data_IF_969462417432
#
_entry.id   IF_969462417432
#
_cell.length_a   1.000
_cell.length_b   1.000
_cell.length_c   1.000
_cell.angle_alpha   90.00
_cell.angle_beta   90.00
_cell.angle_gamma   90.00
#
_symmetry.space_group_name_H-M   'P 1'
#
loop_
_entity.id
_entity.type
_entity.pdbx_description
1 polymer ?
#
# COMPACT_ATOMS: atom_id res chain seq x y z
N UNK A 1 9.02 40.18 -4.35
CA UNK A 1 9.51 38.92 -3.21
C UNK A 1 8.45 38.98 -2.73
N UNK A 2 7.37 39.50 -2.63
CA UNK A 2 6.13 39.31 -2.00
C UNK A 2 5.36 38.27 -2.01
N UNK A 3 5.17 39.05 -3.63
CA UNK A 3 4.38 37.56 -4.31
C UNK A 3 4.86 36.54 -4.43
N UNK A 4 6.15 36.01 -4.29
CA UNK A 4 6.68 34.98 -4.59
C UNK A 4 6.53 33.89 -3.38
N UNK A 5 6.13 34.72 -2.31
CA UNK A 5 5.77 34.20 -0.80
C UNK A 5 4.80 33.97 -0.69
N UNK A 6 3.62 34.84 -1.15
CA UNK A 6 2.25 34.15 -1.32
C UNK A 6 2.01 33.16 -2.09
N UNK A 7 2.42 32.93 -3.16
CA UNK A 7 2.22 31.75 -4.00
C UNK A 7 2.79 30.38 -3.10
N UNK A 8 4.27 30.39 -2.87
CA UNK A 8 4.94 29.30 -2.44
C UNK A 8 3.65 28.97 -1.24
N UNK A 9 3.19 30.06 -0.36
CA UNK A 9 1.97 29.80 0.81
C UNK A 9 0.84 29.05 0.07
N UNK A 10 0.40 29.61 -0.95
CA UNK A 10 -0.85 28.65 -1.60
C UNK A 10 -0.14 27.30 -2.38
N UNK A 11 0.75 27.14 -2.23
CA UNK A 11 1.22 25.88 -3.01
C UNK A 11 1.52 24.84 -1.55
N UNK A 12 1.89 25.37 -0.52
CA UNK A 12 1.75 24.52 0.90
C UNK A 12 0.76 24.19 1.32
N UNK A 13 -0.29 24.93 0.81
CA UNK A 13 -2.00 24.69 1.77
C UNK A 13 -2.27 23.96 1.10
N UNK A 14 -1.83 23.58 -0.59
CA UNK A 14 -2.68 22.75 -1.90
C UNK A 14 -1.97 21.27 -1.29
N UNK A 15 -0.73 21.79 -1.38
CA UNK A 15 -0.30 20.47 -0.83
C UNK A 15 -0.78 19.67 0.58
N UNK A 16 -0.72 20.35 1.86
CA UNK A 16 -1.60 20.03 2.78
C UNK A 16 -2.65 18.93 2.67
N UNK A 17 -3.65 19.67 1.57
CA UNK A 17 -4.90 19.20 1.39
C UNK A 17 -4.72 18.17 0.74
N UNK A 18 -4.08 18.21 -0.30
CA UNK A 18 -3.38 16.69 -1.14
C UNK A 18 -3.37 15.57 -0.13
N UNK A 19 -2.15 15.67 0.97
CA UNK A 19 -1.61 14.74 1.65
C UNK A 19 -2.89 14.43 2.64
N UNK A 20 -3.72 14.92 3.53
CA UNK A 20 -4.57 15.00 4.00
C UNK A 20 -6.11 13.93 3.23
N UNK A 21 -6.28 14.49 1.52
CA UNK A 21 -7.09 13.36 1.52
C UNK A 21 -6.26 11.95 1.29
N UNK A 22 -4.98 11.91 0.81
CA UNK A 22 -4.72 10.86 0.25
C UNK A 22 -4.19 10.17 2.02
N UNK A 23 -4.52 10.47 3.57
CA UNK A 23 -4.72 10.12 4.82
C UNK A 23 -5.77 9.06 4.86
N UNK A 24 -7.00 9.78 4.41
CA UNK A 24 -8.44 9.58 4.60
C UNK A 24 -8.28 8.58 3.32
N UNK A 25 -8.18 8.40 2.43
CA UNK A 25 -8.53 7.40 1.01
C UNK A 25 -7.71 6.11 1.47
N UNK A 26 -6.67 6.29 2.29
CA UNK A 26 -5.79 4.98 3.02
C UNK A 26 -6.53 4.46 4.06
N UNK A 27 -6.94 5.22 5.23
CA UNK A 27 -6.89 4.84 6.22
C UNK A 27 -7.77 3.47 6.70
N UNK A 28 -8.52 3.41 5.78
CA UNK A 28 -9.19 1.43 5.56
C UNK A 28 -8.21 0.72 5.02
N UNK A 29 -6.88 1.18 4.70
CA UNK A 29 -6.36 0.39 4.00
C UNK A 29 -5.74 -1.06 4.40
N UNK A 30 -5.40 -2.14 4.73
CA UNK A 30 -4.66 -3.23 5.46
C UNK A 30 -3.84 -2.80 5.72
N UNK A 31 -2.92 -2.83 6.70
CA UNK A 31 -1.76 -2.78 6.95
C UNK A 31 -0.83 -4.21 7.13
N UNK A 32 0.16 -3.95 7.20
CA UNK A 32 1.39 -5.57 7.56
C UNK A 32 1.66 -5.32 8.83
N UNK A 33 2.74 -6.30 9.44
CA UNK A 33 3.11 -6.84 10.85
C UNK A 33 3.94 -5.32 11.18
N UNK A 34 4.43 -4.16 10.10
CA UNK A 34 4.98 -3.36 10.86
C UNK A 34 4.33 -1.52 10.33
N UNK A 35 3.04 -2.08 10.13
CA UNK A 35 1.97 -0.73 10.16
C UNK A 35 2.19 0.09 8.57
N UNK A 36 2.30 -0.16 8.03
CA UNK A 36 2.71 0.26 6.60
C UNK A 36 1.44 -0.05 5.71
N UNK A 37 0.46 0.96 4.62
CA UNK A 37 -0.46 0.69 4.65
C UNK A 37 0.08 -0.33 3.53
N UNK A 38 -0.96 -1.00 2.92
CA UNK A 38 -0.79 -2.34 1.45
C UNK A 38 -2.14 -2.04 0.42
N UNK A 39 -1.59 -2.05 -0.15
CA UNK A 39 -2.39 -1.55 -1.69
C UNK A 39 -2.36 -3.05 -2.56
N UNK A 40 -2.94 -2.80 -3.89
CA UNK A 40 -3.18 -3.95 -4.52
C UNK A 40 -1.57 -3.85 -5.14
N UNK A 41 -1.41 -4.80 -5.95
CA UNK A 41 -0.16 -5.64 -6.62
C UNK A 41 1.21 -5.11 -5.95
N UNK A 42 1.04 -5.09 -4.62
CA UNK A 42 2.04 -5.00 -3.73
C UNK A 42 2.51 -6.78 -3.43
N UNK A 43 3.74 -6.61 -3.63
CA UNK A 43 4.76 -7.56 -3.39
C UNK A 43 4.96 -8.16 -1.87
N UNK A 44 4.96 -9.07 -1.15
CA UNK A 44 4.75 -9.36 0.32
C UNK A 44 5.45 -10.61 0.97
N UNK A 45 5.95 -10.69 1.53
CA UNK A 45 6.28 -11.81 2.22
C UNK A 45 5.08 -12.77 3.40
N UNK A 46 4.69 -13.80 3.33
CA UNK A 46 4.15 -14.51 3.46
C UNK A 46 4.83 -16.05 3.75
N UNK A 47 4.99 -16.85 5.20
CA UNK A 47 5.66 -18.50 5.34
C UNK A 47 6.68 -18.38 4.26
N UNK A 48 7.68 -17.21 3.90
CA UNK A 48 9.28 -17.06 3.62
C UNK A 48 8.37 -17.11 1.91
N UNK A 49 7.79 -16.96 1.41
CA UNK A 49 7.36 -17.14 0.37
C UNK A 49 6.93 -15.96 -0.24
N UNK A 50 7.34 -15.28 -1.81
CA UNK A 50 6.42 -13.97 -2.25
C UNK A 50 5.59 -14.07 -3.36
N UNK A 51 4.16 -13.74 -2.43
CA UNK A 51 3.09 -13.30 -3.12
C UNK A 51 3.06 -11.62 -3.12
N UNK A 52 1.70 -12.11 -3.85
CA UNK A 52 0.88 -10.05 -4.48
C UNK A 52 -0.18 -10.39 -4.40
N UNK A 53 -0.63 -8.97 -3.70
CA UNK A 53 -1.70 -8.83 -3.10
C UNK A 53 -2.65 -8.53 -4.43
N UNK A 54 -4.09 -9.25 -4.26
CA UNK A 54 -5.32 -9.22 -5.56
C UNK A 54 -6.06 -9.00 -5.22
N UNK A 55 -6.48 -8.90 -3.99
CA UNK A 55 -7.88 -7.86 -3.55
C UNK A 55 -7.23 -7.79 -2.02
N UNK A 56 -8.47 -6.95 -1.50
CA UNK A 56 -8.35 -6.19 -0.28
C UNK A 56 -9.68 -5.96 0.46
N UNK A 57 -10.12 -6.17 1.92
CA UNK A 57 -11.02 -6.18 2.27
C UNK A 57 -11.18 -4.90 3.58
N UNK A 58 -11.81 -4.49 3.21
CA UNK A 58 -12.82 -3.28 4.50
C UNK A 58 -12.27 -3.80 6.23
N UNK A 59 -12.08 -5.29 6.13
CA UNK A 59 -11.77 -5.65 7.75
C UNK A 59 -10.67 -6.01 7.80
N UNK A 60 -9.29 -5.20 6.89
CA UNK A 60 -8.04 -6.00 7.46
C UNK A 60 -7.45 -7.62 7.32
N UNK A 61 -8.37 -7.33 5.82
CA UNK A 61 -7.50 -9.14 5.39
C UNK A 61 -6.85 -8.53 3.79
N UNK A 62 -6.02 -9.56 3.50
CA UNK A 62 -5.60 -9.29 1.86
C UNK A 62 -5.70 -10.44 1.35
N UNK A 63 -6.25 -10.76 0.02
CA UNK A 63 -5.64 -11.98 -0.69
C UNK A 63 -4.41 -11.71 -1.19
N UNK A 64 -3.71 -12.90 -1.30
CA UNK A 64 -2.90 -13.19 -1.92
C UNK A 64 -2.48 -14.36 -2.99
N UNK A 65 -1.58 -13.83 -3.42
CA UNK A 65 -1.16 -15.17 -4.99
C UNK A 65 0.22 -15.19 -5.22
N UNK A 66 0.35 -16.06 -5.24
CA UNK A 66 1.99 -16.57 -5.24
C UNK A 66 2.87 -15.82 -6.40
N UNK A 67 3.58 -15.13 -6.52
CA UNK A 67 3.97 -14.31 -7.74
C UNK A 67 4.26 -15.22 -8.95
N UNK A 68 4.72 -16.81 -8.83
CA UNK A 68 5.01 -17.65 -10.23
C UNK A 68 3.14 -17.69 -11.22
N UNK A 69 2.32 -17.67 -10.29
CA UNK A 69 0.82 -17.65 -10.53
C UNK A 69 0.63 -16.57 -11.54
N UNK A 70 -0.43 -16.68 -12.41
CA UNK A 70 -1.18 -15.81 -13.55
C UNK A 70 -2.52 -16.10 -13.76
N UNK A 71 -3.36 -15.28 -13.97
CA UNK A 71 -4.69 -15.74 -13.69
C UNK A 71 -5.62 -15.85 -12.51
N UNK A 72 -7.19 -15.86 -12.58
CA UNK A 72 -7.75 -15.42 -11.77
C UNK A 72 -7.58 -16.41 -10.16
N UNK A 73 -7.18 -17.76 -10.79
CA UNK A 73 -7.01 -19.17 -9.20
C UNK A 73 -6.14 -18.52 -8.58
N UNK A 74 -6.35 -19.36 -6.80
CA UNK A 74 -5.25 -20.14 -6.39
C UNK A 74 -5.00 -17.94 -5.36
N UNK A 75 -5.55 -17.46 -5.31
CA UNK A 75 -5.42 -16.57 -4.25
C UNK A 75 -5.79 -17.10 -3.22
N UNK A 76 -5.62 -16.82 -1.50
CA UNK A 76 -6.17 -16.69 -0.41
C UNK A 76 -5.81 -16.02 0.47
N UNK A 77 -6.76 -15.78 0.89
CA UNK A 77 -7.25 -14.59 2.28
C UNK A 77 -6.81 -14.90 3.22
N UNK A 78 -5.77 -14.19 3.99
CA UNK A 78 -5.09 -14.07 5.12
C UNK A 78 -5.14 -12.59 5.91
N UNK A 79 -5.00 -12.40 7.33
CA UNK A 79 -4.86 -11.30 8.12
C UNK A 79 -3.63 -9.96 7.29
N UNK A 80 -3.92 -9.06 7.10
CA UNK A 80 -2.77 -8.12 6.76
C UNK A 80 -1.38 -8.10 8.05
N UNK A 81 -1.73 -8.65 9.16
CA UNK A 81 -0.58 -8.29 9.83
C UNK A 81 0.10 -9.87 9.61
N UNK A 82 -0.36 -10.58 9.31
CA UNK A 82 0.72 -11.72 8.80
C UNK A 82 0.89 -11.98 7.59
N UNK A 83 1.73 -10.54 6.93
CA UNK A 83 2.24 -10.46 5.90
C UNK A 83 3.47 -9.38 5.77
N UNK A 84 4.24 -9.31 5.31
CA UNK A 84 5.30 -8.62 5.27
C UNK A 84 5.44 -7.46 4.05
N UNK A 85 5.21 -6.13 3.79
CA UNK A 85 5.53 -5.43 2.49
C UNK A 85 7.20 -5.49 2.36
N UNK A 86 7.38 -5.98 0.98
CA UNK A 86 8.82 -6.01 0.27
C UNK A 86 8.82 -4.93 -0.61
N UNK A 87 10.04 -4.28 0.18
CA UNK A 87 10.33 -2.82 -0.89
C UNK A 87 10.72 -3.39 -2.37
N UNK A 88 10.24 -2.25 -3.16
CA UNK A 88 10.61 -2.15 -4.68
C UNK A 88 11.76 -3.00 -5.44
N UNK A 89 13.10 -2.18 -4.40
CA UNK A 89 14.47 -2.65 -3.96
C UNK A 89 14.79 -4.32 -4.39
N UNK A 90 13.46 -5.09 -3.41
CA UNK A 90 13.59 -6.55 -3.07
C UNK A 90 13.10 -7.52 -3.93
N UNK A 91 12.21 -6.83 -4.94
CA UNK A 91 11.45 -7.40 -5.72
C UNK A 91 12.24 -7.83 -7.36
N UNK A 92 13.07 -7.16 -7.50
CA UNK A 92 14.01 -7.11 -8.96
C UNK A 92 15.71 -7.77 -8.47
N UNK A 93 15.58 -7.83 -6.78
CA UNK A 93 16.58 -9.39 -6.67
C UNK A 93 16.29 -10.80 -6.85
#
# INVERSE_FOLDING_TARGET
MLFELFKRNSEVEELRELLSQAEDVTSSNPRDDQGRVLALDDVVLYNSARYRIVAMSHRGKVAIRHVSMHGGCGARWVPAECVSFITSQEVFR
#
